data_IF_804663083651
#
_entry.id   IF_804663083651
#
_cell.length_a   1.000
_cell.length_b   1.000
_cell.length_c   1.000
_cell.angle_alpha   90.00
_cell.angle_beta   90.00
_cell.angle_gamma   90.00
#
_symmetry.space_group_name_H-M   'P 1'
#
loop_
_entity.id
_entity.type
_entity.pdbx_description
1 polymer ?
#
# COMPACT_ATOMS: atom_id res chain seq x y z
N UNK A 1 -12.23 -5.33 -13.65
CA UNK A 1 -11.02 -4.42 -13.49
C UNK A 1 -10.52 -3.39 -13.45
N UNK A 2 -11.40 -2.81 -12.70
CA UNK A 2 -10.74 -1.14 -12.46
C UNK A 2 -9.84 -1.17 -11.58
N UNK A 3 -9.83 -2.04 -10.66
CA UNK A 3 -8.88 -1.93 -8.81
C UNK A 3 -7.54 -2.34 -9.47
N UNK A 4 -7.49 -2.81 -10.87
CA UNK A 4 -6.06 -3.57 -11.07
C UNK A 4 -5.47 -1.97 -11.81
N UNK A 5 -6.55 -1.96 -12.66
CA UNK A 5 -6.13 -0.26 -13.59
C UNK A 5 -5.58 0.86 -12.91
N UNK A 6 -6.24 0.83 -11.62
CA UNK A 6 -6.29 2.07 -10.65
C UNK A 6 -4.62 1.58 -9.67
N UNK A 7 -4.75 0.24 -9.41
CA UNK A 7 -3.13 -0.33 -8.92
C UNK A 7 -1.93 0.14 -9.44
N UNK A 8 -1.76 -0.52 -10.91
CA UNK A 8 -0.95 -0.11 -11.27
C UNK A 8 -0.89 1.34 -11.48
N UNK A 9 -1.41 2.50 -12.11
CA UNK A 9 -1.33 3.78 -12.64
C UNK A 9 -1.01 4.08 -11.39
N UNK A 10 -1.44 3.71 -9.69
CA UNK A 10 -0.70 4.49 -8.51
C UNK A 10 0.62 3.94 -8.03
N UNK A 11 1.18 2.58 -8.98
CA UNK A 11 2.55 2.49 -8.69
C UNK A 11 3.75 3.08 -9.16
N UNK A 12 2.87 3.33 -10.85
CA UNK A 12 3.92 4.88 -11.60
C UNK A 12 3.95 6.08 -10.85
N UNK A 13 3.12 6.60 -9.77
CA UNK A 13 3.13 7.88 -9.09
C UNK A 13 3.83 7.27 -8.02
N UNK A 14 3.96 6.42 -7.35
CA UNK A 14 5.22 6.33 -5.90
C UNK A 14 6.34 7.05 -6.29
N UNK A 15 6.56 7.41 -5.19
CA UNK A 15 7.88 8.40 -4.90
C UNK A 15 9.10 8.10 -4.10
N UNK A 16 7.82 7.51 -2.69
CA UNK A 16 8.48 7.16 -1.75
C UNK A 16 7.76 6.01 -0.98
N UNK A 17 8.18 5.40 0.22
CA UNK A 17 7.43 4.52 0.69
C UNK A 17 7.63 4.34 2.25
N UNK A 18 7.11 4.34 3.52
CA UNK A 18 7.69 3.90 4.55
C UNK A 18 6.37 2.83 5.31
N UNK A 19 7.11 2.20 6.57
CA UNK A 19 6.90 1.55 7.42
C UNK A 19 5.87 1.97 8.27
N UNK A 20 4.39 1.55 8.26
CA UNK A 20 3.60 1.82 9.68
C UNK A 20 4.17 1.05 10.66
N UNK A 21 5.20 0.57 11.67
CA UNK A 21 5.20 -0.47 12.52
C UNK A 21 4.23 -0.25 13.17
N UNK A 22 2.81 1.16 14.08
CA UNK A 22 2.10 0.46 14.88
C UNK A 22 1.13 -0.16 14.05
N UNK A 23 0.76 -0.19 13.11
CA UNK A 23 -0.31 -1.28 11.95
C UNK A 23 0.30 -1.75 11.00
N UNK A 24 1.17 -2.32 11.19
CA UNK A 24 2.13 -2.69 10.25
C UNK A 24 1.70 -2.96 8.50
N UNK A 25 1.87 -1.75 8.27
CA UNK A 25 1.11 -1.60 7.29
C UNK A 25 2.30 -0.65 6.29
N UNK A 26 2.31 -1.37 4.82
CA UNK A 26 3.61 -0.38 4.04
C UNK A 26 2.83 1.04 3.38
N UNK A 27 3.13 2.28 3.61
CA UNK A 27 2.51 3.06 2.79
C UNK A 27 3.41 3.79 2.09
N UNK A 28 2.42 3.63 0.45
CA UNK A 28 3.42 4.49 -0.51
C UNK A 28 2.81 5.82 -0.55
N UNK A 29 3.63 6.68 -1.09
CA UNK A 29 3.32 8.34 -0.73
C UNK A 29 4.29 8.65 -2.18
N UNK A 30 3.43 10.07 -2.60
CA UNK A 30 3.80 10.59 -4.07
C UNK A 30 5.21 11.34 -3.44
N UNK A 31 5.40 12.60 -4.89
CA UNK A 31 6.69 13.04 -4.28
C UNK A 31 6.34 14.41 -3.32
N UNK A 32 5.01 14.89 -2.67
CA UNK A 32 4.90 15.79 -2.00
C UNK A 32 4.67 14.66 -0.41
N UNK A 33 4.90 13.54 -0.41
CA UNK A 33 4.75 12.95 1.17
C UNK A 33 3.03 12.73 1.17
N UNK A 34 2.37 12.81 -0.29
CA UNK A 34 1.08 12.44 0.30
C UNK A 34 0.55 10.80 0.40
N UNK A 35 -0.40 9.94 0.77
CA UNK A 35 -0.64 8.71 0.76
C UNK A 35 -1.43 8.85 -0.17
N UNK A 36 -0.55 7.38 -0.86
CA UNK A 36 -1.73 7.30 -2.19
C UNK A 36 -2.48 6.02 -2.48
N UNK A 37 -1.62 4.67 -1.74
CA UNK A 37 -2.01 3.68 -0.99
C UNK A 37 -1.59 2.97 0.28
N UNK A 38 -2.34 1.85 0.96
CA UNK A 38 -2.27 1.40 2.14
C UNK A 38 -1.97 -0.16 1.79
N UNK A 39 -0.59 -0.95 1.92
CA UNK A 39 -1.11 -2.46 2.01
C UNK A 39 -0.79 -2.80 3.10
N UNK A 40 -1.70 -4.31 3.20
CA UNK A 40 -1.10 -4.95 4.71
C UNK A 40 -0.03 -6.30 4.17
N UNK A 41 0.59 -6.55 5.38
CA UNK A 41 1.27 -7.75 5.66
C UNK A 41 0.11 -8.93 5.08
N UNK A 42 1.11 -9.91 4.20
CA UNK A 42 0.58 -10.78 3.34
C UNK A 42 0.46 -12.13 4.43
N UNK A 43 1.26 -11.94 5.58
CA UNK A 43 1.97 -12.62 6.56
C UNK A 43 0.63 -13.23 7.34
N UNK A 44 -0.41 -12.70 7.53
CA UNK A 44 -2.05 -12.85 8.23
C UNK A 44 -2.58 -13.81 7.14
N UNK A 45 -2.42 -15.35 7.15
CA UNK A 45 -2.91 -16.05 6.44
C UNK A 45 -4.30 -15.88 7.56
N UNK A 46 -5.25 -15.72 7.10
CA UNK A 46 -6.34 -15.86 8.07
C UNK A 46 -7.10 -17.05 8.68
N UNK A 47 -6.01 -17.15 10.00
CA UNK A 47 -6.73 -18.92 10.20
C UNK A 47 -8.14 -18.17 10.80
N UNK A 48 -9.51 -18.82 10.09
CA UNK A 48 -10.57 -19.28 10.51
C UNK A 48 -10.44 -20.41 11.79
N UNK A 49 -10.44 -19.41 12.97
CA UNK A 49 -11.07 -20.33 14.28
C UNK A 49 -12.63 -20.30 13.97
#
# INVERSE_FOLDING_TARGET
>A
MKQEAKFHTTLEKVRTWRIDEAQRKLILLDRQGVEMMRLSRMDQVFSVR
#
